data_IF_672242601731
#
_entry.id   IF_672242601731
#
_cell.length_a   1.000
_cell.length_b   1.000
_cell.length_c   1.000
_cell.angle_alpha   90.00
_cell.angle_beta   90.00
_cell.angle_gamma   90.00
#
_symmetry.space_group_name_H-M   'P 1'
#
loop_
_entity.id
_entity.type
_entity.pdbx_description
1 polymer ?
#
# COMPACT_ATOMS: atom_id res chain seq x y z
N UNK A 1 -20.96 -12.04 27.32
CA UNK A 1 -20.57 -12.90 27.87
C UNK A 1 -19.51 -12.69 28.00
N UNK A 2 -19.05 -12.10 29.35
CA UNK A 2 -17.28 -12.05 29.89
C UNK A 2 -16.35 -13.40 29.29
N UNK A 3 -15.60 -13.12 28.64
CA UNK A 3 -15.13 -14.33 28.14
C UNK A 3 -14.21 -14.67 29.06
N UNK A 4 -14.24 -15.81 29.89
CA UNK A 4 -13.24 -15.73 31.37
C UNK A 4 -11.92 -16.49 30.53
N UNK A 5 -10.92 -15.73 31.05
CA UNK A 5 -9.50 -16.17 30.79
C UNK A 5 -9.40 -17.77 30.89
N UNK A 6 -8.55 -18.35 30.09
CA UNK A 6 -8.23 -19.35 30.31
C UNK A 6 -6.94 -19.66 30.46
N UNK A 7 -6.43 -20.26 31.93
CA UNK A 7 -4.77 -20.61 32.37
C UNK A 7 -4.72 -21.66 32.32
N UNK A 8 -3.63 -22.49 32.02
CA UNK A 8 -3.07 -23.60 31.96
C UNK A 8 -1.98 -23.90 33.09
N UNK A 9 -1.90 -24.51 34.09
CA UNK A 9 -1.01 -24.80 35.08
C UNK A 9 -0.21 -26.24 34.86
N UNK A 10 1.27 -26.11 34.56
CA UNK A 10 2.08 -27.04 34.38
C UNK A 10 3.23 -27.31 35.77
N UNK A 11 2.86 -28.40 36.80
CA UNK A 11 3.56 -28.72 38.08
C UNK A 11 3.50 -30.33 38.11
N UNK A 12 4.83 -31.02 38.51
CA UNK A 12 4.80 -31.95 38.30
C UNK A 12 4.66 -32.70 40.10
N UNK A 13 4.25 -31.79 41.08
CA UNK A 13 4.40 -31.88 42.09
C UNK A 13 2.58 -31.76 42.56
N UNK A 14 1.66 -32.95 42.70
CA UNK A 14 0.68 -32.61 42.84
C UNK A 14 -0.21 -31.87 43.90
N UNK A 15 0.37 -31.61 44.80
CA UNK A 15 -0.24 -30.65 45.94
C UNK A 15 0.02 -28.90 45.66
N UNK A 16 1.40 -29.01 44.98
CA UNK A 16 1.56 -27.46 44.56
C UNK A 16 0.74 -27.15 43.58
N UNK A 17 0.32 -28.28 42.35
CA UNK A 17 -0.71 -27.92 41.03
C UNK A 17 -1.48 -27.93 41.41
N UNK A 18 -2.48 -28.97 42.42
CA UNK A 18 -3.69 -28.69 43.14
C UNK A 18 -3.79 -27.42 43.77
N UNK A 19 -3.10 -26.44 45.09
CA UNK A 19 -2.94 -25.25 45.58
C UNK A 19 -2.80 -24.11 44.32
N UNK A 20 -2.20 -24.16 43.57
CA UNK A 20 -2.28 -23.23 42.42
C UNK A 20 -3.25 -23.09 41.59
N UNK A 21 -4.05 -24.16 41.24
CA UNK A 21 -5.41 -24.30 40.52
C UNK A 21 -6.47 -23.57 41.31
N UNK A 22 -6.41 -23.72 42.46
CA UNK A 22 -7.18 -23.30 43.51
C UNK A 22 -7.09 -21.70 43.53
N UNK A 23 -5.70 -21.73 43.66
CA UNK A 23 -5.57 -20.12 43.97
C UNK A 23 -5.79 -19.40 42.94
N UNK A 24 -5.27 -19.45 41.30
CA UNK A 24 -6.06 -19.23 40.25
C UNK A 24 -7.42 -19.16 39.94
N UNK A 25 -8.11 -20.30 40.14
CA UNK A 25 -9.50 -20.27 39.77
C UNK A 25 -10.51 -19.70 40.88
N UNK A 26 -9.64 -19.25 42.04
CA UNK A 26 -10.38 -18.29 43.19
C UNK A 26 -10.32 -16.91 42.45
N UNK A 27 -9.63 -16.80 41.59
CA UNK A 27 -9.25 -15.19 41.20
C UNK A 27 -10.52 -14.86 39.55
N UNK A 28 -10.88 -16.09 39.40
CA UNK A 28 -12.39 -15.85 38.44
C UNK A 28 -11.32 -16.51 37.24
N UNK A 29 -10.19 -16.84 37.24
CA UNK A 29 -9.33 -17.76 36.05
C UNK A 29 -10.41 -18.82 35.54
N UNK A 30 -10.39 -19.36 34.61
CA UNK A 30 -10.49 -20.39 34.01
C UNK A 30 -9.59 -21.42 34.02
N UNK A 31 -9.47 -22.63 35.00
CA UNK A 31 -8.34 -23.37 34.66
C UNK A 31 -8.15 -25.07 34.10
N UNK A 32 -7.28 -25.20 33.74
CA UNK A 32 -6.74 -26.76 33.20
C UNK A 32 -5.33 -26.51 33.99
N UNK A 33 -5.27 -28.16 34.26
CA UNK A 33 -3.94 -28.66 34.52
C UNK A 33 -3.09 -29.64 33.95
N UNK A 34 -1.42 -29.64 34.22
CA UNK A 34 -0.96 -30.51 33.67
C UNK A 34 0.31 -30.85 34.30
N UNK A 35 0.86 -32.39 34.48
CA UNK A 35 1.75 -33.04 35.35
C UNK A 35 3.17 -32.88 34.80
N UNK A 36 3.19 -32.73 33.62
CA UNK A 36 4.56 -32.24 33.04
C UNK A 36 4.14 -31.57 31.39
N UNK A 37 5.32 -31.19 30.42
CA UNK A 37 5.43 -30.30 29.30
C UNK A 37 4.98 -30.68 28.52
N UNK A 38 5.19 -32.48 28.32
CA UNK A 38 4.07 -32.92 27.28
C UNK A 38 2.54 -32.86 27.42
N UNK A 39 2.23 -33.17 28.56
CA UNK A 39 0.57 -33.13 29.00
C UNK A 39 0.09 -31.55 28.49
N UNK A 40 1.38 -30.22 29.12
CA UNK A 40 0.81 -29.49 29.16
C UNK A 40 0.65 -29.05 27.40
N UNK A 41 1.87 -29.34 26.64
CA UNK A 41 1.89 -29.05 25.67
C UNK A 41 0.64 -29.76 24.24
N UNK A 42 -0.15 -30.67 24.84
CA UNK A 42 -1.19 -31.62 23.74
C UNK A 42 -2.27 -30.53 24.39
N UNK A 43 -2.41 -30.34 25.51
CA UNK A 43 -3.45 -29.43 26.53
C UNK A 43 -3.30 -27.71 25.43
N UNK A 44 -2.36 -27.66 25.32
CA UNK A 44 -2.09 -26.21 24.80
C UNK A 44 -2.95 -26.07 23.39
N UNK A 45 -2.60 -27.46 22.64
CA UNK A 45 -3.03 -27.37 20.90
C UNK A 45 -4.78 -27.35 21.70
N UNK A 46 -5.08 -28.20 22.16
CA UNK A 46 -6.64 -28.49 21.82
C UNK A 46 -7.74 -27.45 22.99
N UNK A 47 -6.85 -26.93 23.95
CA UNK A 47 -7.58 -26.03 24.83
C UNK A 47 -7.51 -24.43 24.53
N UNK A 48 -6.73 -24.26 23.65
CA UNK A 48 -6.00 -22.74 23.26
C UNK A 48 -6.00 -21.96 24.70
N UNK A 49 -5.16 -22.25 26.13
CA UNK A 49 -5.05 -21.44 27.05
C UNK A 49 -4.17 -19.76 26.48
N UNK A 50 -4.88 -19.11 27.40
CA UNK A 50 -4.33 -17.65 27.26
C UNK A 50 -2.89 -17.49 27.77
N UNK A 51 -2.77 -18.04 29.01
CA UNK A 51 -1.60 -18.11 30.26
C UNK A 51 -1.44 -19.08 29.69
N UNK A 52 -0.15 -20.13 30.01
CA UNK A 52 0.48 -20.88 30.83
C UNK A 52 1.55 -20.60 31.83
N UNK A 53 1.09 -21.26 32.82
CA UNK A 53 1.74 -21.51 33.90
C UNK A 53 2.73 -22.53 34.27
N UNK A 54 4.46 -22.53 34.47
CA UNK A 54 5.27 -23.80 34.04
C UNK A 54 6.10 -23.85 34.81
N UNK A 55 6.09 -24.97 36.14
CA UNK A 55 7.48 -25.10 36.15
C UNK A 55 8.32 -25.50 35.54
N UNK A 56 9.90 -24.99 35.74
CA UNK A 56 11.12 -25.36 35.06
C UNK A 56 11.30 -26.81 35.00
N UNK A 57 11.33 -27.04 35.86
CA UNK A 57 11.35 -28.53 36.12
C UNK A 57 10.59 -29.73 36.30
N UNK A 58 10.23 -30.04 35.29
CA UNK A 58 9.19 -31.26 35.32
C UNK A 58 9.45 -32.49 34.23
N UNK A 59 9.29 -34.06 34.73
CA UNK A 59 8.92 -35.22 33.86
C UNK A 59 8.99 -35.13 32.86
N UNK A 60 9.47 -35.87 31.66
CA UNK A 60 9.23 -36.26 30.31
C UNK A 60 9.46 -34.96 29.52
N UNK A 61 9.15 -33.73 29.61
CA UNK A 61 9.39 -32.51 29.18
C UNK A 61 9.72 -31.47 30.35
N UNK A 62 10.71 -30.46 30.24
CA UNK A 62 10.80 -29.98 31.34
C UNK A 62 10.07 -28.32 30.88
N UNK A 63 10.12 -27.30 31.22
CA UNK A 63 9.54 -25.71 31.64
C UNK A 63 9.87 -25.41 30.38
N UNK A 64 11.22 -25.20 29.65
CA UNK A 64 12.16 -24.66 28.75
C UNK A 64 11.66 -25.54 27.30
N UNK A 65 12.02 -26.36 27.59
CA UNK A 65 10.86 -27.39 26.27
C UNK A 65 10.06 -27.54 26.11
N UNK A 66 9.08 -27.07 26.90
CA UNK A 66 7.88 -26.13 26.56
C UNK A 66 7.37 -25.17 26.08
N UNK A 67 8.19 -24.18 26.72
CA UNK A 67 8.43 -22.93 26.03
C UNK A 67 8.84 -22.83 24.43
N UNK A 68 9.75 -23.72 24.29
CA UNK A 68 10.71 -23.99 22.74
C UNK A 68 9.69 -24.41 21.75
N UNK A 69 8.67 -25.42 22.26
CA UNK A 69 7.88 -25.71 21.59
C UNK A 69 6.31 -24.49 21.15
N UNK A 70 6.27 -24.19 22.59
CA UNK A 70 5.22 -23.09 22.49
C UNK A 70 5.58 -21.95 21.28
N UNK A 71 6.87 -21.77 21.25
CA UNK A 71 7.12 -20.49 20.56
C UNK A 71 7.83 -21.12 19.10
N UNK A 72 7.91 -21.72 18.41
CA UNK A 72 8.31 -23.01 17.60
C UNK A 72 6.61 -23.11 16.68
N UNK A 73 6.03 -23.86 17.62
CA UNK A 73 4.94 -24.47 16.92
C UNK A 73 3.45 -23.76 16.61
N UNK A 74 3.57 -22.62 16.26
CA UNK A 74 2.46 -21.64 15.71
C UNK A 74 1.30 -21.35 15.00
N UNK A 75 1.69 -22.98 13.96
CA UNK A 75 0.62 -23.24 13.36
C UNK A 75 -0.47 -23.47 14.07
N UNK A 76 -1.52 -22.32 14.41
CA UNK A 76 -2.37 -22.85 15.32
C UNK A 76 -2.70 -22.68 16.28
N UNK A 77 -1.71 -22.39 17.15
CA UNK A 77 -2.01 -21.74 18.53
C UNK A 77 -2.35 -20.43 18.25
N UNK A 78 -2.77 -19.30 19.61
CA UNK A 78 -3.07 -18.05 19.45
C UNK A 78 -1.24 -17.41 19.90
N UNK A 79 -0.91 -16.74 18.70
CA UNK A 79 0.37 -15.91 18.46
C UNK A 79 0.65 -15.14 19.88
N UNK A 80 -0.27 -15.15 20.85
CA UNK A 80 -0.27 -13.94 21.89
C UNK A 80 -0.34 -14.82 23.20
N UNK A 81 -0.58 -16.16 23.50
CA UNK A 81 0.13 -16.77 24.82
C UNK A 81 1.04 -16.29 25.53
N UNK A 82 0.51 -15.58 26.53
CA UNK A 82 1.90 -15.75 27.90
C UNK A 82 2.21 -17.19 28.53
N UNK A 83 4.08 -16.69 28.34
CA UNK A 83 4.00 -18.44 29.78
C UNK A 83 4.93 -17.95 30.67
N UNK A 84 4.04 -18.11 31.65
CA UNK A 84 4.70 -17.57 33.16
C UNK A 84 5.82 -18.87 33.67
N UNK A 85 7.15 -18.20 34.02
CA UNK A 85 7.83 -19.76 34.07
C UNK A 85 7.87 -19.91 35.62
N UNK A 86 8.04 -20.32 36.58
CA UNK A 86 8.37 -20.99 38.11
C UNK A 86 9.25 -21.67 38.22
N UNK A 87 10.21 -20.78 39.04
CA UNK A 87 11.40 -21.04 39.30
C UNK A 87 12.05 -22.01 40.74
N UNK A 88 12.77 -22.74 41.11
CA UNK A 88 13.51 -22.64 42.27
C UNK A 88 14.63 -21.93 42.85
N UNK A 89 14.86 -21.51 43.81
CA UNK A 89 15.37 -20.68 44.62
C UNK A 89 17.17 -20.80 43.96
N UNK A 90 18.13 -19.93 43.42
CA UNK A 90 19.08 -19.83 43.08
C UNK A 90 19.50 -19.85 41.31
N UNK A 91 18.35 -20.33 40.73
CA UNK A 91 17.88 -20.82 39.54
C UNK A 91 18.25 -19.21 38.34
N UNK A 92 18.81 -18.08 38.95
CA UNK A 92 18.36 -16.64 38.04
C UNK A 92 18.57 -16.80 36.58
N UNK A 93 20.08 -17.74 36.25
CA UNK A 93 20.11 -17.89 34.66
C UNK A 93 19.27 -18.20 33.88
N UNK A 94 18.65 -18.95 34.61
CA UNK A 94 17.55 -20.21 33.88
C UNK A 94 16.59 -19.16 33.37
N UNK A 95 15.84 -18.45 34.61
CA UNK A 95 15.28 -17.10 34.04
C UNK A 95 15.04 -16.33 32.99
N UNK A 96 16.29 -15.81 33.18
CA UNK A 96 17.03 -14.83 32.26
C UNK A 96 16.97 -15.80 30.77
N UNK A 97 17.28 -17.00 31.03
CA UNK A 97 17.04 -17.49 28.92
C UNK A 97 16.07 -18.17 29.27
N UNK A 98 14.80 -17.79 30.11
CA UNK A 98 13.64 -18.47 29.53
C UNK A 98 12.93 -17.29 29.06
N UNK A 99 13.41 -15.69 29.37
CA UNK A 99 12.99 -14.35 29.16
C UNK A 99 13.84 -14.11 27.75
N UNK A 100 14.68 -14.97 27.11
CA UNK A 100 15.43 -14.70 26.13
C UNK A 100 14.65 -15.32 25.14
N UNK A 101 13.95 -16.72 25.52
CA UNK A 101 13.48 -17.37 24.58
C UNK A 101 11.59 -17.25 24.52
N UNK A 102 10.89 -16.09 25.06
CA UNK A 102 10.35 -15.50 25.03
C UNK A 102 8.99 -15.33 25.98
N UNK A 103 9.56 -15.94 27.04
CA UNK A 103 8.96 -16.33 28.09
C UNK A 103 8.34 -14.75 28.59
N UNK A 104 6.82 -14.49 29.09
CA UNK A 104 6.45 -13.50 29.10
C UNK A 104 6.61 -12.99 30.56
N UNK A 105 6.78 -13.69 31.67
CA UNK A 105 7.61 -13.41 33.06
C UNK A 105 8.38 -14.43 33.98
N UNK A 106 8.27 -14.42 34.76
CA UNK A 106 9.18 -15.55 35.97
C UNK A 106 8.78 -15.32 37.25
N UNK A 107 8.41 -16.46 38.47
CA UNK A 107 8.68 -16.25 39.62
C UNK A 107 9.16 -17.26 40.22
N UNK A 108 9.67 -16.64 41.37
CA UNK A 108 10.75 -17.74 42.52
C UNK A 108 9.77 -18.26 43.12
N UNK A 109 9.97 -20.08 43.67
CA UNK A 109 8.92 -20.69 44.53
C UNK A 109 10.28 -20.13 45.65
N UNK A 110 9.13 -20.21 46.91
CA UNK A 110 7.36 -19.85 46.98
C UNK A 110 6.87 -19.02 45.82
N UNK A 111 5.73 -19.63 45.41
CA UNK A 111 5.18 -18.53 44.67
C UNK A 111 4.24 -17.34 45.23
N UNK A 112 4.62 -15.94 45.15
CA UNK A 112 4.22 -15.11 45.62
C UNK A 112 2.67 -14.83 45.28
N UNK A 113 1.31 -15.58 45.75
CA UNK A 113 -0.02 -15.12 45.34
C UNK A 113 -0.38 -13.93 44.94
N UNK A 114 0.37 -12.57 45.19
CA UNK A 114 0.02 -11.28 45.12
C UNK A 114 0.85 -10.92 43.50
N UNK A 115 1.92 -11.33 43.48
CA UNK A 115 2.82 -11.35 42.23
C UNK A 115 2.25 -12.05 41.38
N UNK A 116 1.75 -13.28 41.16
CA UNK A 116 1.03 -14.28 40.53
C UNK A 116 -0.12 -13.83 39.82
N UNK A 117 -1.09 -13.00 40.92
CA UNK A 117 -2.59 -12.42 40.67
C UNK A 117 -1.97 -11.07 39.41
N UNK A 118 -0.92 -10.38 40.13
CA UNK A 118 -0.74 -9.24 39.21
C UNK A 118 -0.03 -9.40 37.77
N UNK A 119 1.08 -10.58 37.85
CA UNK A 119 1.54 -11.12 36.04
C UNK A 119 0.42 -11.34 35.26
N UNK A 120 -0.49 -12.51 35.88
CA UNK A 120 -2.09 -13.18 35.35
C UNK A 120 -2.67 -12.20 34.62
N UNK A 121 -3.00 -10.83 35.61
CA UNK A 121 -3.97 -9.92 35.27
C UNK A 121 -3.23 -8.84 34.14
N UNK A 122 -2.11 -8.84 33.84
CA UNK A 122 -1.17 -7.51 33.35
C UNK A 122 -1.10 -8.71 31.91
N UNK A 123 -0.88 -9.92 32.31
CA UNK A 123 -0.77 -10.69 30.37
C UNK A 123 -2.61 -10.72 30.13
N UNK A 124 -3.49 -11.56 30.94
CA UNK A 124 -4.66 -11.22 30.22
C UNK A 124 -5.23 -9.62 29.77
N UNK A 125 -4.90 -8.72 30.37
CA UNK A 125 -5.18 -7.62 29.63
C UNK A 125 -4.36 -7.15 28.24
N UNK A 126 -2.74 -7.65 28.29
CA UNK A 126 -2.18 -7.47 26.91
C UNK A 126 -3.00 -8.16 26.10
N UNK A 127 -3.44 -9.91 26.05
CA UNK A 127 -4.23 -10.23 25.57
C UNK A 127 -5.73 -9.81 24.85
N UNK A 128 -6.11 -9.04 25.83
CA UNK A 128 -7.21 -8.73 25.27
C UNK A 128 -7.46 -7.33 24.73
N UNK A 129 -6.39 -6.63 24.97
CA UNK A 129 -6.00 -5.44 24.05
C UNK A 129 -5.85 -5.58 22.31
N UNK A 130 -4.98 -7.08 22.48
CA UNK A 130 -4.41 -7.65 21.32
C UNK A 130 -5.56 -7.83 19.80
N UNK A 131 -6.90 -8.98 20.92
CA UNK A 131 -7.51 -9.48 20.29
C UNK A 131 -9.04 -8.65 19.82
N UNK A 132 -8.97 -7.02 20.93
CA UNK A 132 -10.03 -5.99 20.54
C UNK A 132 -9.21 -5.08 19.26
N UNK A 133 -7.97 -4.85 19.11
CA UNK A 133 -7.22 -4.33 18.29
C UNK A 133 -7.21 -5.33 16.65
N UNK A 134 -7.26 -6.64 16.81
CA UNK A 134 -7.54 -7.34 15.41
C UNK A 134 -8.83 -7.34 15.12
N UNK A 135 -9.86 -7.29 16.30
CA UNK A 135 -11.42 -7.16 15.90
C UNK A 135 -11.66 -5.80 15.57
N UNK A 136 -10.99 -4.88 15.97
CA UNK A 136 -11.36 -3.47 15.42
C UNK A 136 -10.74 -3.22 13.91
N UNK A 137 -9.08 -3.92 13.56
CA UNK A 137 -8.66 -3.80 12.26
C UNK A 137 -9.60 -4.94 11.54
N UNK A 138 -9.96 -5.53 11.71
CA UNK A 138 -10.99 -6.64 10.96
C UNK A 138 -12.05 -5.87 10.58
N UNK A 139 -12.74 -5.14 11.57
CA UNK A 139 -13.95 -4.29 11.13
C UNK A 139 -13.41 -3.17 10.00
N UNK A 140 -12.30 -2.28 10.45
CA UNK A 140 -11.89 -1.93 9.05
C UNK A 140 -11.79 -2.34 7.59
N UNK A 141 -11.50 -3.12 7.75
CA UNK A 141 -11.03 -4.23 6.79
C UNK A 141 -12.32 -4.52 6.01
N UNK A 142 -13.42 -5.12 7.12
CA UNK A 142 -14.54 -5.22 6.15
C UNK A 142 -15.55 -4.29 6.00
N UNK A 143 -15.36 -2.97 6.55
CA UNK A 143 -15.55 -1.37 5.92
C UNK A 143 -14.89 -0.64 4.85
N UNK A 144 -13.81 -1.54 4.43
CA UNK A 144 -13.35 -1.12 2.67
C UNK A 144 -11.96 -0.08 3.46
N UNK A 145 -11.72 0.19 4.65
CA UNK A 145 -10.53 1.08 5.16
C UNK A 145 -9.32 0.02 5.33
N UNK A 146 -8.01 0.60 4.65
CA UNK A 146 -6.66 0.05 4.83
C UNK A 146 -5.69 1.52 5.00
N UNK A 147 -4.88 1.54 6.32
CA UNK A 147 -4.95 2.87 6.47
C UNK A 147 -5.45 4.38 5.97
N UNK A 148 -4.74 4.91 5.19
CA UNK A 148 -5.33 5.89 4.44
C UNK A 148 -5.77 5.51 2.82
N UNK A 149 -6.22 4.63 2.44
CA UNK A 149 -7.32 3.66 1.71
C UNK A 149 -7.95 3.55 1.91
N UNK A 150 -9.37 4.03 0.78
CA UNK A 150 -10.73 3.69 1.03
C UNK A 150 -11.25 2.41 -0.50
N UNK A 151 -11.15 1.51 -0.08
CA UNK A 151 -12.06 0.51 -1.43
C UNK A 151 -12.44 -0.66 -0.88
N UNK A 152 -13.53 -1.19 -1.37
CA UNK A 152 -14.15 -2.42 -0.69
C UNK A 152 -14.25 -3.37 -1.71
N UNK A 153 -13.80 -3.16 -2.97
CA UNK A 153 -14.04 -3.69 -4.41
C UNK A 153 -13.08 -5.01 -4.32
N UNK A 154 -13.44 -5.97 -4.69
CA UNK A 154 -12.33 -6.92 -4.75
C UNK A 154 -11.22 -6.95 -5.34
N UNK A 155 -10.85 -6.23 -6.16
CA UNK A 155 -9.48 -5.59 -6.44
C UNK A 155 -8.94 -5.08 -5.05
N UNK A 156 -9.25 -3.87 -5.02
CA UNK A 156 -9.20 -3.06 -3.50
C UNK A 156 -8.49 -4.40 -2.41
N UNK A 157 -10.05 -4.75 -2.21
CA UNK A 157 -9.61 -6.21 -1.13
C UNK A 157 -8.16 -7.24 -1.30
N UNK A 158 -8.08 -7.34 -2.49
CA UNK A 158 -6.70 -8.37 -2.76
C UNK A 158 -5.31 -7.54 -2.42
N UNK A 159 -5.43 -6.13 -2.64
CA UNK A 159 -4.13 -5.77 -2.47
C UNK A 159 -3.78 -4.74 -1.09
N UNK A 160 -5.08 -4.74 -0.74
CA UNK A 160 -5.13 -4.80 0.80
C UNK A 160 -4.62 -5.73 1.81
N UNK A 161 -4.69 -7.09 1.19
CA UNK A 161 -4.50 -8.48 1.36
C UNK A 161 -2.12 -8.48 1.23
N UNK A 162 -2.10 -8.00 0.07
CA UNK A 162 -1.09 -7.98 -0.16
C UNK A 162 -0.25 -6.66 0.33
N UNK A 163 -0.72 -5.80 0.64
CA UNK A 163 0.07 -4.73 1.38
C UNK A 163 -0.10 -5.53 3.14
N UNK A 164 -0.25 -5.88 3.74
CA UNK A 164 -0.18 -6.91 5.03
C UNK A 164 0.50 -7.82 5.02
N UNK A 165 1.00 -8.39 4.38
CA UNK A 165 1.07 -9.45 3.79
C UNK A 165 2.86 -9.07 3.58
N UNK A 166 3.49 -8.06 2.83
CA UNK A 166 4.56 -7.63 2.64
C UNK A 166 4.94 -6.73 3.77
N UNK A 167 3.85 -5.84 4.42
CA UNK A 167 4.41 -4.63 5.01
C UNK A 167 5.17 -4.79 6.68
N UNK A 168 5.04 -5.90 7.05
CA UNK A 168 6.08 -6.31 8.00
C UNK A 168 7.49 -6.68 7.37
N UNK A 169 7.71 -7.19 5.78
CA UNK A 169 9.15 -7.67 5.52
C UNK A 169 10.00 -5.81 5.44
N UNK A 170 10.67 -6.55 5.24
CA UNK A 170 12.02 -5.32 4.43
C UNK A 170 12.33 -5.22 3.31
N UNK A 171 11.69 -6.16 2.49
CA UNK A 171 12.04 -6.52 1.14
C UNK A 171 11.73 -5.06 0.43
N UNK A 172 12.06 -4.63 -1.06
CA UNK A 172 11.42 -3.87 -1.83
C UNK A 172 10.46 -3.85 -2.28
N UNK A 173 9.64 -2.92 -2.70
CA UNK A 173 8.23 -3.03 -3.30
C UNK A 173 8.54 -2.12 -4.37
N UNK A 174 7.87 -2.85 -5.69
CA UNK A 174 7.36 -2.14 -6.88
C UNK A 174 5.96 -1.52 -7.13
N UNK A 175 5.50 -0.59 -6.89
CA UNK A 175 4.81 -0.25 -7.16
C UNK A 175 4.03 0.64 -8.52
N UNK A 176 3.32 0.01 -9.37
CA UNK A 176 2.97 0.09 -10.49
C UNK A 176 1.39 0.57 -10.56
N UNK A 177 0.97 1.69 -12.17
CA UNK A 177 -0.26 1.94 -12.42
C UNK A 177 -0.44 3.16 -12.44
N UNK A 178 -1.37 3.72 -13.28
CA UNK A 178 -1.91 4.72 -13.93
C UNK A 178 -1.17 5.98 -12.73
N UNK A 179 -1.33 7.10 -13.37
CA UNK A 179 -0.68 8.60 -12.90
C UNK A 179 -2.34 8.65 -12.10
N UNK A 180 -2.26 8.91 -10.66
CA UNK A 180 -3.14 9.46 -9.88
C UNK A 180 -4.09 7.97 -8.80
N UNK A 181 -4.13 7.14 -9.28
CA UNK A 181 -3.76 5.88 -8.75
C UNK A 181 -4.34 5.58 -7.22
N UNK A 182 -2.85 7.00 -6.55
CA UNK A 182 -2.86 6.70 -5.27
C UNK A 182 -1.15 5.67 -4.80
N UNK A 183 -0.61 5.79 -5.89
CA UNK A 183 0.36 4.79 -5.44
C UNK A 183 1.39 5.07 -4.00
N UNK A 184 1.43 6.66 -4.05
CA UNK A 184 1.83 7.06 -2.55
C UNK A 184 1.02 7.16 -1.17
N UNK A 185 -0.07 6.72 -1.37
CA UNK A 185 -1.02 5.85 -0.44
C UNK A 185 -0.70 4.46 0.17
N UNK A 186 -0.57 3.61 -0.92
CA UNK A 186 0.16 2.43 -1.12
C UNK A 186 1.45 2.10 -0.19
N UNK A 187 2.77 2.96 -0.47
CA UNK A 187 3.57 3.45 0.35
C UNK A 187 3.64 3.52 1.73
N UNK A 188 2.68 4.74 1.90
CA UNK A 188 2.77 5.27 3.15
C UNK A 188 2.00 4.15 4.27
N UNK A 189 0.65 3.22 3.81
CA UNK A 189 -0.27 2.24 4.06
C UNK A 189 1.00 1.26 4.68
N UNK A 190 2.13 1.00 4.10
CA UNK A 190 2.99 -0.12 3.71
C UNK A 190 4.02 0.17 5.03
N UNK A 191 4.52 1.89 4.50
CA UNK A 191 5.23 2.38 6.25
C UNK A 191 4.67 2.25 7.60
N UNK A 192 3.37 2.77 7.53
CA UNK A 192 2.32 2.68 8.97
C UNK A 192 2.32 1.11 9.31
N UNK A 193 2.01 0.45 8.50
CA UNK A 193 2.03 -1.00 9.35
C UNK A 193 3.00 -1.67 9.08
N UNK A 194 4.62 -1.05 8.93
CA UNK A 194 5.35 -1.95 8.97
C UNK A 194 6.05 -1.56 10.38
N UNK A 195 7.18 -2.77 10.76
CA UNK A 195 7.88 -1.89 12.19
C UNK A 195 8.94 -0.76 12.30
N UNK A 196 8.87 -0.09 10.82
CA UNK A 196 9.69 0.78 11.15
C UNK A 196 8.21 2.21 11.15
N UNK A 197 7.16 2.01 11.52
CA UNK A 197 6.32 2.80 11.23
C UNK A 197 6.90 4.91 12.14
N UNK A 198 7.68 4.19 13.56
CA UNK A 198 7.94 5.40 13.96
C UNK A 198 8.85 6.10 13.57
N UNK A 199 9.90 5.82 12.40
CA UNK A 199 10.77 6.01 11.45
C UNK A 199 10.38 6.79 10.54
N UNK A 200 11.30 7.78 10.37
CA UNK A 200 11.26 8.57 9.28
C UNK A 200 10.90 7.92 8.01
N UNK A 201 9.30 8.58 7.11
CA UNK A 201 8.93 7.96 5.79
C UNK A 201 8.97 9.44 5.38
N UNK A 202 10.17 9.22 3.72
CA UNK A 202 10.50 10.03 3.20
C UNK A 202 10.32 9.86 1.71
N UNK A 203 9.69 10.38 0.89
CA UNK A 203 9.06 10.22 -0.23
C UNK A 203 9.96 11.43 -1.40
N UNK A 204 10.31 10.91 -2.54
CA UNK A 204 11.12 11.76 -3.75
C UNK A 204 10.27 11.44 -4.50
N UNK A 205 9.62 12.43 -5.58
CA UNK A 205 9.25 12.61 -7.12
C UNK A 205 10.37 12.49 -7.78
N UNK A 206 11.10 11.54 -8.83
CA UNK A 206 11.66 11.45 -9.34
C UNK A 206 11.73 12.43 -10.31
N UNK A 207 10.51 12.55 -11.00
CA UNK A 207 9.75 13.77 -12.34
C UNK A 207 10.01 14.78 -12.24
N UNK A 208 9.65 15.45 -10.52
CA UNK A 208 9.77 16.96 -10.21
C UNK A 208 11.24 17.22 -10.39
N UNK A 209 12.23 16.39 -9.68
CA UNK A 209 14.00 17.09 -9.65
C UNK A 209 14.90 17.25 -11.66
N UNK A 210 15.35 18.66 -11.03
CA UNK A 210 15.85 18.55 -12.70
C UNK A 210 16.80 17.37 -12.41
N UNK A 211 17.20 16.68 -13.35
CA UNK A 211 18.29 15.40 -13.87
C UNK A 211 20.11 15.96 -13.41
N UNK A 212 20.20 17.25 -13.51
CA UNK A 212 21.19 17.58 -12.88
C UNK A 212 21.57 17.65 -10.98
N UNK A 213 20.19 17.55 -10.65
CA UNK A 213 20.37 17.72 -9.40
C UNK A 213 19.62 16.50 -8.30
N UNK A 214 18.79 15.33 -9.10
CA UNK A 214 18.60 14.47 -9.09
C UNK A 214 19.68 13.06 -7.95
N UNK A 215 20.48 13.09 -8.23
CA UNK A 215 21.67 12.34 -7.61
C UNK A 215 22.01 13.44 -6.21
N UNK A 216 22.38 14.66 -6.66
CA UNK A 216 22.51 15.11 -5.19
C UNK A 216 21.48 15.46 -4.01
N UNK A 217 19.99 15.41 -4.20
CA UNK A 217 18.81 15.09 -3.85
C UNK A 217 18.62 13.98 -2.85
N UNK A 218 18.84 12.35 -3.87
CA UNK A 218 19.05 11.27 -3.30
C UNK A 218 20.59 10.84 -2.14
N UNK A 219 21.23 11.22 -2.83
CA UNK A 219 22.53 11.22 -1.95
C UNK A 219 22.99 11.95 -1.15
N UNK A 220 23.08 13.37 -1.60
CA UNK A 220 23.17 14.51 -0.95
C UNK A 220 24.86 14.23 -1.28
N UNK A 221 25.33 15.75 -1.13
CA UNK A 221 26.21 16.28 -1.67
C UNK A 221 27.98 16.66 0.07
N UNK A 222 28.47 17.17 -0.48
CA UNK A 222 29.86 17.92 0.05
C UNK A 222 29.87 18.98 -0.34
N UNK A 223 30.49 20.38 0.51
CA UNK A 223 30.93 21.33 0.12
C UNK A 223 31.98 21.19 -1.40
N UNK A 224 31.38 22.40 -2.66
CA UNK A 224 32.42 22.60 -3.65
C UNK A 224 31.81 21.15 -4.51
N UNK A 225 31.38 20.20 -3.97
CA UNK A 225 31.20 18.95 -5.38
C UNK A 225 30.34 19.42 -6.97
N UNK A 226 29.77 20.35 -6.67
CA UNK A 226 29.73 20.58 -8.01
C UNK A 226 29.77 22.26 -7.67
N UNK A 227 29.41 23.15 -9.23
CA UNK A 227 29.36 24.31 -9.11
C UNK A 227 27.71 24.89 -8.78
N UNK A 228 27.71 25.68 -7.38
CA UNK A 228 26.50 25.53 -6.63
C UNK A 228 26.62 25.17 -5.41
N UNK A 229 27.63 24.15 -4.88
CA UNK A 229 27.55 22.97 -3.91
C UNK A 229 28.07 24.33 -2.50
N UNK A 230 27.60 25.51 -2.34
CA UNK A 230 27.78 25.99 -1.02
C UNK A 230 28.29 25.65 -0.49
N UNK A 231 27.15 24.54 0.60
CA UNK A 231 27.36 24.28 1.71
C UNK A 231 26.69 22.58 1.12
N UNK A 232 27.53 21.56 2.58
CA UNK A 232 27.28 20.37 2.58
C UNK A 232 25.40 20.32 3.10
N UNK A 233 25.21 19.21 1.62
CA UNK A 233 23.36 18.77 2.32
C UNK A 233 22.99 17.42 2.23
N UNK A 234 22.50 16.85 3.66
CA UNK A 234 22.03 15.43 3.57
C UNK A 234 20.97 14.89 2.03
N UNK A 235 21.34 13.71 2.02
CA UNK A 235 20.38 13.42 0.83
C UNK A 235 19.58 12.02 1.50
N UNK A 236 18.49 11.95 0.52
CA UNK A 236 16.71 11.81 0.77
C UNK A 236 17.46 10.24 1.92
N UNK A 237 18.91 9.51 1.50
CA UNK A 237 19.03 7.96 2.42
C UNK A 237 19.37 8.41 3.32
N UNK A 238 19.68 9.73 4.18
CA UNK A 238 20.66 9.94 5.21
C UNK A 238 19.17 10.46 5.94
N UNK A 239 18.59 11.68 5.17
CA UNK A 239 16.83 11.56 6.32
C UNK A 239 16.40 10.51 5.93
N UNK A 240 15.96 9.26 5.38
CA UNK A 240 15.53 8.25 5.56
C UNK A 240 16.15 6.79 6.63
N UNK A 241 17.20 7.60 7.23
CA UNK A 241 17.70 6.29 8.13
C UNK A 241 16.52 5.25 9.10
N UNK A 242 16.68 4.39 9.07
CA UNK A 242 16.15 3.36 9.98
C UNK A 242 14.48 3.50 9.45
N UNK A 243 14.36 3.87 8.52
CA UNK A 243 12.83 4.45 8.05
C UNK A 243 12.51 3.66 6.25
N UNK A 244 12.03 4.50 6.51
CA UNK A 244 11.51 3.68 4.54
C UNK A 244 11.81 5.34 3.26
N UNK A 245 11.99 4.83 2.29
CA UNK A 245 12.03 5.80 0.96
C UNK A 245 11.39 5.24 -0.08
N UNK A 246 10.55 6.31 0.21
CA UNK A 246 9.53 6.09 -1.80
C UNK A 246 10.51 6.76 -2.78
N UNK A 247 10.47 5.98 -3.94
CA UNK A 247 11.26 6.82 -5.18
C UNK A 247 10.23 6.98 -6.06
N UNK A 248 9.17 7.85 -6.07
CA UNK A 248 8.38 8.22 -7.11
C UNK A 248 8.78 8.16 -8.81
N UNK A 249 8.23 7.66 -9.66
CA UNK A 249 7.93 7.60 -11.13
C UNK A 249 9.71 7.62 -11.37
N UNK A 250 9.93 6.33 -10.82
CA UNK A 250 11.34 5.62 -10.67
C UNK A 250 12.42 5.90 -12.32
N UNK A 251 11.26 5.78 -13.16
CA UNK A 251 11.30 5.24 -14.47
C UNK A 251 12.26 6.94 -14.57
N UNK A 252 11.51 7.73 -14.06
CA UNK A 252 12.67 9.54 -14.61
C UNK A 252 13.49 9.65 -13.94
N UNK A 253 14.42 8.69 -13.60
CA UNK A 253 15.79 9.06 -12.81
C UNK A 253 16.83 8.73 -14.28
N UNK A 254 17.71 9.41 -13.97
CA UNK A 254 19.06 9.22 -14.81
C UNK A 254 19.41 7.94 -14.89
N UNK A 255 20.21 7.43 -15.89
CA UNK A 255 20.27 5.83 -15.77
C UNK A 255 22.09 5.79 -14.91
N UNK A 256 22.23 6.89 -14.83
CA UNK A 256 23.71 7.25 -14.10
C UNK A 256 23.43 6.89 -12.67
N UNK A 257 22.53 7.35 -12.46
CA UNK A 257 21.63 7.62 -10.84
C UNK A 257 21.32 6.04 -10.63
N UNK A 258 20.78 5.58 -11.29
CA UNK A 258 19.74 4.09 -11.22
C UNK A 258 21.07 3.24 -11.29
N UNK A 259 21.95 3.43 -11.28
CA UNK A 259 23.44 2.79 -11.45
C UNK A 259 23.84 2.31 -10.09
N UNK A 260 23.91 3.90 -9.26
CA UNK A 260 24.66 4.08 -8.10
C UNK A 260 23.08 3.39 -6.96
N UNK A 261 22.07 3.87 -7.35
CA UNK A 261 21.10 3.67 -6.67
C UNK A 261 21.23 1.95 -6.46
N UNK A 262 21.39 0.99 -7.36
CA UNK A 262 21.12 -0.25 -8.01
C UNK A 262 22.52 -1.11 -6.30
N UNK A 263 23.99 -0.14 -6.39
CA UNK A 263 24.85 -0.36 -5.52
C UNK A 263 24.25 -0.66 -4.21
N UNK A 264 23.66 0.96 -3.49
CA UNK A 264 22.89 0.80 -2.32
C UNK A 264 21.89 -0.15 -2.39
N UNK A 265 21.43 -0.19 -3.03
CA UNK A 265 20.20 -1.60 -2.70
C UNK A 265 21.30 -3.04 -2.55
N UNK A 266 22.45 -3.46 -3.38
CA UNK A 266 22.69 -4.89 -2.86
C UNK A 266 24.23 -4.17 -1.93
N UNK A 267 24.61 -3.15 -1.51
CA UNK A 267 25.87 -3.41 -0.75
C UNK A 267 25.67 -2.50 0.83
N UNK A 268 24.28 -1.60 0.47
CA UNK A 268 23.27 -1.41 1.59
C UNK A 268 24.49 -0.22 1.81
N UNK A 269 25.59 0.57 1.44
CA UNK A 269 26.52 1.76 1.68
C UNK A 269 26.19 2.49 -0.08
N UNK A 270 26.27 3.67 0.27
CA UNK A 270 26.44 4.78 -0.58
C UNK A 270 26.82 6.11 -0.07
N UNK A 271 27.66 6.77 -0.78
CA UNK A 271 28.94 8.01 -0.49
C UNK A 271 28.26 8.94 -1.49
N UNK A 272 28.21 10.40 -0.44
CA UNK A 272 27.27 11.55 -1.02
C UNK A 272 28.44 12.24 -2.27
N UNK A 273 27.88 12.66 -3.05
CA UNK A 273 28.74 13.66 -4.01
C UNK A 273 29.90 14.12 -3.87
N UNK A 274 31.09 13.98 -4.07
CA UNK A 274 32.43 14.93 -4.10
C UNK A 274 33.11 13.59 -2.66
N UNK A 275 32.02 13.24 -1.74
CA UNK A 275 32.85 12.71 -0.26
C UNK A 275 33.62 11.90 -1.10
N UNK A 276 34.80 11.04 0.29
CA UNK A 276 35.64 9.70 -0.25
C UNK A 276 35.25 8.94 0.90
N UNK A 277 34.29 8.44 1.59
CA UNK A 277 33.57 8.25 2.58
C UNK A 277 32.95 7.67 2.21
N UNK A 278 32.47 6.01 2.61
CA UNK A 278 31.02 5.52 2.49
C UNK A 278 30.66 5.42 3.70
N UNK A 279 29.22 5.36 3.56
CA UNK A 279 28.02 5.66 4.66
C UNK A 279 27.14 4.04 4.87
N UNK A 280 27.09 3.71 6.03
CA UNK A 280 25.83 2.40 6.07
C UNK A 280 24.55 2.83 5.85
N UNK A 281 23.80 2.12 4.81
CA UNK A 281 22.24 2.54 5.44
C UNK A 281 21.81 1.28 5.43
N UNK A 282 20.04 1.75 6.56
CA UNK A 282 19.09 0.82 6.89
C UNK A 282 17.65 1.38 6.65
N UNK A 283 17.69 1.32 5.17
CA UNK A 283 16.79 2.22 4.91
C UNK A 283 15.87 1.08 4.16
N UNK A 284 14.40 1.03 3.87
CA UNK A 284 13.65 -0.10 3.03
C UNK A 284 13.43 0.81 2.41
N UNK A 285 13.39 0.52 0.61
CA UNK A 285 13.35 1.37 -0.09
C UNK A 285 11.85 0.57 -0.84
N UNK A 286 11.18 1.38 -1.07
CA UNK A 286 9.43 1.63 -1.84
C UNK A 286 10.03 1.65 -3.37
N UNK A 287 9.20 1.62 -4.35
CA UNK A 287 9.53 2.45 -5.93
C UNK A 287 8.04 2.46 -6.38
N UNK A 288 8.02 3.80 -7.26
CA UNK A 288 6.93 3.87 -7.72
C UNK A 288 7.07 3.88 -9.18
N UNK A 289 5.80 3.72 -9.91
CA UNK A 289 5.88 4.18 -11.62
C UNK A 289 4.40 4.32 -12.24
N UNK A 290 4.92 4.59 -13.22
CA UNK A 290 3.12 4.79 -13.62
C UNK A 290 3.21 4.51 -15.02
N UNK A 291 4.04 4.08 -15.58
CA UNK A 291 4.28 3.09 -16.60
C UNK A 291 4.66 1.51 -16.25
N UNK A 292 4.09 0.93 -17.65
CA UNK A 292 4.79 -0.66 -17.46
C UNK A 292 6.35 -1.07 -17.27
N UNK A 293 6.21 -1.79 -16.37
CA UNK A 293 8.06 -1.87 -16.14
C UNK A 293 8.49 -3.00 -17.21
N UNK A 294 7.79 -3.32 -17.99
CA UNK A 294 8.76 -4.29 -18.58
C UNK A 294 8.78 -3.29 -20.27
N UNK A 295 7.65 -2.73 -20.34
CA UNK A 295 7.99 -1.32 -21.66
C UNK A 295 9.04 -0.73 -21.04
N UNK A 296 9.21 0.10 -19.85
CA UNK A 296 10.01 1.39 -19.32
C UNK A 296 11.52 0.74 -19.71
N UNK A 297 12.02 -1.04 -19.27
CA UNK A 297 13.13 -1.80 -19.54
C UNK A 297 13.44 -1.47 -20.99
N UNK A 298 12.21 -2.07 -21.78
CA UNK A 298 12.37 -2.28 -23.44
C UNK A 298 12.72 -0.63 -23.92
N UNK A 299 12.74 0.00 -23.45
CA UNK A 299 12.36 1.39 -24.03
C UNK A 299 13.98 2.11 -23.73
N UNK A 300 14.44 1.49 -22.26
CA UNK A 300 15.55 2.51 -21.43
C UNK A 300 15.60 3.23 -20.55
N UNK A 301 13.66 3.42 -20.50
CA UNK A 301 13.60 4.41 -19.17
C UNK A 301 14.49 3.54 -17.52
N UNK A 302 14.21 2.36 -17.85
CA UNK A 302 14.50 1.33 -16.41
C UNK A 302 15.58 0.33 -16.86
N UNK A 303 16.63 0.48 -15.65
CA UNK A 303 17.64 -0.27 -16.28
C UNK A 303 17.45 -2.05 -15.82
N UNK A 304 17.92 -2.32 -16.61
CA UNK A 304 16.87 -3.99 -15.98
C UNK A 304 17.49 -4.58 -15.09
N UNK A 305 18.75 -4.50 -14.51
CA UNK A 305 19.57 -5.11 -13.59
C UNK A 305 18.75 -4.59 -11.83
N UNK A 306 18.59 -3.02 -11.90
CA UNK A 306 17.78 -2.23 -11.04
C UNK A 306 16.11 -3.08 -10.74
N UNK A 307 15.57 -2.92 -12.12
CA UNK A 307 13.96 -3.54 -12.00
C UNK A 307 14.04 -5.03 -11.23
N UNK A 308 14.84 -5.77 -11.44
CA UNK A 308 14.95 -7.21 -10.89
C UNK A 308 15.31 -6.98 -9.60
N UNK A 309 15.92 -5.72 -9.45
CA UNK A 309 16.33 -5.88 -7.71
C UNK A 309 15.17 -4.96 -6.69
N UNK A 310 14.44 -4.33 -7.55
CA UNK A 310 13.26 -3.56 -6.91
C UNK A 310 12.25 -4.27 -6.96
N UNK A 311 11.71 -5.28 -7.77
CA UNK A 311 10.53 -6.03 -8.21
C UNK A 311 10.35 -7.11 -7.82
N UNK A 312 11.05 -7.53 -6.59
CA UNK A 312 10.97 -8.81 -5.68
C UNK A 312 9.35 -8.49 -5.29
N UNK A 313 8.86 -7.69 -4.91
CA UNK A 313 7.28 -7.38 -4.67
C UNK A 313 7.01 -7.14 -5.24
N UNK A 314 5.74 -6.65 -6.41
CA UNK A 314 4.80 -6.03 -7.25
C UNK A 314 3.49 -5.59 -6.50
N UNK A 315 3.08 -4.54 -6.42
CA UNK A 315 1.81 -4.02 -6.43
C UNK A 315 1.30 -3.28 -7.43
N UNK A 316 -0.02 -3.69 -7.94
CA UNK A 316 -0.51 -3.02 -9.49
C UNK A 316 -1.55 -2.58 -9.22
N UNK A 317 -1.88 -0.94 -8.78
CA UNK A 317 -2.60 -0.57 -8.63
C UNK A 317 -3.97 -0.17 -9.71
N UNK A 318 -5.03 -0.64 -9.95
CA UNK A 318 -6.36 -0.54 -10.73
C UNK A 318 -6.04 0.52 -11.11
N UNK A 319 -6.81 1.24 -12.22
CA UNK A 319 -7.38 2.75 -12.70
C UNK A 319 -8.98 3.11 -12.05
N UNK A 320 -8.94 3.70 -11.77
CA UNK A 320 -10.43 3.81 -10.49
C UNK A 320 -11.66 3.20 -11.56
N UNK A 321 -11.85 3.85 -12.86
CA UNK A 321 -12.76 3.18 -13.78
C UNK A 321 -12.77 1.32 -13.72
N UNK A 322 -11.81 0.82 -13.07
CA UNK A 322 -12.31 -0.67 -12.85
C UNK A 322 -12.80 -1.12 -11.81
N UNK A 323 -13.06 0.04 -10.51
CA UNK A 323 -13.30 -0.35 -9.25
C UNK A 323 -14.32 1.32 -9.32
N UNK A 324 -15.31 1.02 -10.04
CA UNK A 324 -15.78 2.96 -9.33
C UNK A 324 -16.98 1.90 -8.59
N UNK A 325 -17.16 0.88 -8.21
CA UNK A 325 -17.81 0.44 -7.10
C UNK A 325 -17.96 1.47 -5.13
N UNK A 326 -15.81 1.73 -5.59
CA UNK A 326 -15.32 2.08 -3.91
C UNK A 326 -15.80 4.08 -4.08
N UNK A 327 -16.36 4.16 -5.23
CA UNK A 327 -16.36 5.61 -5.51
C UNK A 327 -17.58 6.39 -4.39
N UNK A 328 -18.67 5.89 -3.92
CA UNK A 328 -19.41 6.19 -2.79
C UNK A 328 -18.58 6.36 -1.73
N UNK A 329 -17.45 5.67 -0.68
CA UNK A 329 -16.86 5.88 -0.31
C UNK A 329 -15.89 6.66 0.02
N UNK A 330 -15.29 6.51 -1.18
CA UNK A 330 -13.66 7.32 -1.43
C UNK A 330 -14.56 8.99 -1.04
N UNK A 331 -16.02 9.15 -2.15
CA UNK A 331 -16.20 10.61 -2.39
C UNK A 331 -16.99 10.83 -0.65
N UNK A 332 -17.21 10.10 0.21
CA UNK A 332 -17.66 10.36 1.41
C UNK A 332 -16.81 10.77 2.23
N UNK A 333 -15.73 10.02 2.07
CA UNK A 333 -14.26 10.22 2.91
C UNK A 333 -13.86 11.97 2.60
N UNK A 334 -13.69 11.90 1.01
CA UNK A 334 -13.25 12.85 0.59
C UNK A 334 -13.69 14.14 0.62
N UNK A 335 -15.21 13.84 0.69
CA UNK A 335 -16.24 15.03 1.38
C UNK A 335 -16.17 15.50 2.85
N UNK A 336 -15.84 14.62 3.50
CA UNK A 336 -15.40 14.70 5.26
C UNK A 336 -14.03 15.20 5.91
N UNK A 337 -12.76 14.82 4.69
CA UNK A 337 -11.58 15.41 4.66
C UNK A 337 -11.86 17.39 4.42
N UNK A 338 -12.49 17.21 3.42
CA UNK A 338 -12.49 18.88 2.58
C UNK A 338 -12.83 19.89 3.63
N UNK A 339 -14.30 19.33 4.27
CA UNK A 339 -14.78 19.73 5.00
C UNK A 339 -14.10 20.02 6.03
N UNK A 340 -13.09 19.24 6.97
CA UNK A 340 -12.16 20.16 7.83
C UNK A 340 -10.79 20.86 7.36
N UNK A 341 -10.76 20.34 6.22
CA UNK A 341 -9.62 21.44 5.58
C UNK A 341 -10.03 22.99 5.08
N UNK A 342 -11.10 23.03 4.94
CA UNK A 342 -11.62 24.37 4.11
C UNK A 342 -12.65 24.57 5.40
N UNK A 343 -13.05 24.40 6.65
CA UNK A 343 -13.75 25.08 7.13
C UNK A 343 -15.19 24.49 6.74
N UNK A 344 -15.48 24.29 6.40
CA UNK A 344 -16.54 23.70 5.54
C UNK A 344 -17.89 22.72 6.15
N UNK A 345 -18.84 23.15 6.09
CA UNK A 345 -20.03 21.91 6.55
C UNK A 345 -20.94 21.47 5.48
N UNK A 346 -20.35 20.94 4.31
CA UNK A 346 -21.48 20.02 3.28
C UNK A 346 -21.94 18.88 4.00
N UNK A 347 -23.05 18.91 3.94
CA UNK A 347 -23.85 17.35 4.56
C UNK A 347 -23.57 16.67 3.83
N UNK A 348 -23.10 16.26 2.92
CA UNK A 348 -23.32 14.61 2.31
C UNK A 348 -23.25 15.21 0.56
N UNK A 349 -23.66 13.94 -0.25
CA UNK A 349 -23.21 14.03 -1.63
C UNK A 349 -24.68 13.57 -2.17
N UNK A 350 -25.76 14.17 -2.96
CA UNK A 350 -26.79 14.10 -4.13
C UNK A 350 -26.89 12.83 -4.73
N UNK A 351 -27.64 12.15 -4.90
CA UNK A 351 -27.37 10.94 -5.82
C UNK A 351 -27.39 11.17 -7.41
N UNK A 352 -27.82 12.53 -7.47
CA UNK A 352 -27.78 12.90 -8.72
C UNK A 352 -26.30 13.04 -9.33
N UNK A 353 -25.48 13.82 -8.10
CA UNK A 353 -24.25 13.81 -8.06
C UNK A 353 -23.03 12.35 -8.17
N UNK A 354 -23.66 11.30 -7.52
CA UNK A 354 -22.89 10.14 -7.44
C UNK A 354 -23.41 9.06 -8.93
N UNK A 355 -24.42 9.28 -9.65
CA UNK A 355 -24.38 9.00 -10.70
C UNK A 355 -23.62 9.91 -11.83
N UNK A 356 -23.72 10.94 -12.08
CA UNK A 356 -22.57 11.35 -12.91
C UNK A 356 -21.05 11.26 -12.60
N UNK A 357 -20.57 10.92 -11.48
CA UNK A 357 -19.12 10.67 -11.11
C UNK A 357 -19.16 8.84 -11.36
N UNK A 358 -20.04 8.01 -11.41
CA UNK A 358 -19.95 7.15 -11.69
C UNK A 358 -19.87 6.59 -13.09
N UNK A 359 -20.61 7.42 -13.82
CA UNK A 359 -20.50 7.36 -15.36
C UNK A 359 -19.04 7.74 -15.87
N UNK A 360 -18.31 8.72 -15.34
CA UNK A 360 -16.85 9.21 -16.25
C UNK A 360 -16.19 7.92 -15.62
N UNK A 361 -15.08 8.62 -17.05
CA UNK A 361 -14.08 6.84 -16.50
C UNK A 361 -12.64 7.62 -15.73
N UNK A 362 -12.55 9.10 -15.21
CA UNK A 362 -11.61 9.18 -14.49
C UNK A 362 -10.23 9.11 -14.87
N UNK A 363 -9.82 9.80 -16.32
CA UNK A 363 -8.56 9.15 -17.03
C UNK A 363 -7.27 10.15 -15.75
N UNK A 364 -7.67 11.10 -14.92
CA UNK A 364 -6.82 11.25 -13.72
C UNK A 364 -7.07 10.27 -12.52
N UNK A 365 -7.95 9.54 -12.53
CA UNK A 365 -8.13 8.78 -11.85
C UNK A 365 -8.67 9.23 -9.92
N UNK A 366 -8.28 9.09 -8.68
CA UNK A 366 -8.55 9.63 -7.63
C UNK A 366 -7.49 10.57 -7.68
N UNK A 367 -6.90 11.10 -8.24
CA UNK A 367 -6.36 12.53 -8.18
C UNK A 367 -7.19 13.48 -8.72
N UNK A 368 -7.77 13.24 -9.85
CA UNK A 368 -8.78 14.01 -10.84
C UNK A 368 -10.19 14.04 -9.85
N UNK A 369 -10.54 12.63 -9.08
CA UNK A 369 -11.69 12.98 -8.22
C UNK A 369 -11.74 13.77 -6.81
N UNK A 370 -10.84 13.55 -6.90
CA UNK A 370 -10.48 14.77 -5.50
C UNK A 370 -10.26 16.16 -5.62
N UNK A 371 -9.39 17.08 -6.82
CA UNK A 371 -9.69 18.05 -7.45
C UNK A 371 -10.99 18.54 -7.46
N UNK A 372 -12.01 17.50 -8.22
CA UNK A 372 -13.43 17.59 -8.73
C UNK A 372 -13.97 17.75 -7.37
N UNK A 373 -13.86 17.07 -6.24
CA UNK A 373 -14.27 16.96 -4.94
C UNK A 373 -14.10 18.38 -4.13
N UNK A 374 -12.99 18.83 -3.99
CA UNK A 374 -12.97 19.56 -3.02
C UNK A 374 -13.04 20.79 -4.16
N UNK A 375 -13.25 21.07 -4.97
CA UNK A 375 -13.63 22.06 -5.96
C UNK A 375 -15.34 22.26 -5.57
N UNK A 376 -16.07 21.44 -5.72
CA UNK A 376 -17.39 21.20 -5.47
C UNK A 376 -17.82 21.33 -3.67
N UNK A 377 -17.02 20.80 -2.77
CA UNK A 377 -17.26 21.33 -1.79
C UNK A 377 -17.12 23.22 -1.17
N UNK A 378 -15.69 23.53 -2.10
CA UNK A 378 -15.34 25.00 -1.45
C UNK A 378 -17.23 25.66 -2.23
N UNK A 379 -17.66 25.38 -3.53
CA UNK A 379 -18.72 26.06 -3.97
C UNK A 379 -20.16 25.86 -3.74
N UNK A 380 -20.08 24.73 -2.37
CA UNK A 380 -21.33 24.29 -2.02
C UNK A 380 -21.96 25.30 -1.15
N UNK A 381 -22.74 25.82 -0.80
CA UNK A 381 -23.38 26.29 0.79
C UNK A 381 -23.22 25.34 1.73
N UNK A 382 -22.78 25.98 3.19
CA UNK A 382 -23.17 25.47 3.91
C UNK A 382 -24.35 25.23 4.37
N UNK A 383 -24.35 23.63 4.97
CA UNK A 383 -25.33 22.71 5.36
C UNK A 383 -26.02 22.05 3.89
N UNK A 384 -25.59 22.69 2.79
CA UNK A 384 -26.31 21.67 1.89
C UNK A 384 -25.59 20.54 1.55
N UNK A 385 -26.19 19.27 0.86
CA UNK A 385 -25.07 18.38 -0.40
C UNK A 385 -24.82 18.59 -1.39
N UNK A 386 -23.86 18.46 -1.99
CA UNK A 386 -23.33 18.16 -3.12
C UNK A 386 -23.68 17.82 -3.73
N UNK A 387 -24.51 18.61 -4.74
CA UNK A 387 -25.40 18.52 -6.16
C UNK A 387 -24.54 18.18 -7.52
N UNK A 388 -25.19 18.00 -8.79
CA UNK A 388 -24.76 18.01 -10.05
C UNK A 388 -24.10 19.20 -10.69
N UNK A 389 -24.91 20.36 -10.12
CA UNK A 389 -24.64 22.04 -10.48
C UNK A 389 -23.28 22.36 -10.02
N UNK A 390 -22.43 21.62 -8.83
CA UNK A 390 -20.93 21.88 -8.53
C UNK A 390 -19.79 21.59 -9.08
N UNK A 391 -20.51 20.44 -9.94
CA UNK A 391 -19.54 20.07 -11.00
C UNK A 391 -18.92 20.85 -12.13
N UNK A 392 -17.77 20.97 -12.79
CA UNK A 392 -17.63 22.23 -13.97
C UNK A 392 -18.34 21.76 -14.93
N UNK A 393 -17.96 22.36 -15.52
CA UNK A 393 -19.17 22.65 -16.88
C UNK A 393 -18.21 22.41 -17.85
N UNK A 394 -19.20 21.33 -18.11
CA UNK A 394 -18.80 20.38 -19.00
C UNK A 394 -18.10 19.29 -18.79
N UNK A 395 -18.30 18.95 -17.31
CA UNK A 395 -18.02 17.68 -16.83
C UNK A 395 -18.71 16.33 -17.11
N UNK A 396 -18.08 15.42 -18.10
CA UNK A 396 -18.39 14.19 -19.04
C UNK A 396 -19.07 14.55 -19.90
N UNK A 397 -19.01 15.51 -20.69
CA UNK A 397 -19.10 16.03 -21.94
C UNK A 397 -18.27 15.18 -23.02
N UNK A 398 -17.09 15.53 -23.06
CA UNK A 398 -15.71 15.37 -23.65
C UNK A 398 -16.15 13.69 -23.89
N UNK A 399 -16.33 12.77 -23.15
CA UNK A 399 -16.39 11.47 -23.19
C UNK A 399 -17.81 10.69 -23.66
N UNK A 400 -18.94 11.91 -23.93
CA UNK A 400 -20.27 11.24 -24.03
C UNK A 400 -19.92 11.46 -26.05
N UNK A 401 -18.49 12.03 -26.01
CA UNK A 401 -18.39 11.91 -27.80
C UNK A 401 -17.04 11.43 -28.33
N UNK A 402 -16.84 10.34 -27.68
CA UNK A 402 -16.35 9.28 -28.73
C UNK A 402 -16.93 9.11 -29.32
N UNK A 403 -17.54 9.68 -30.87
CA UNK A 403 -18.66 9.32 -31.48
C UNK A 403 -18.12 7.82 -32.51
N UNK A 404 -18.86 6.80 -31.66
CA UNK A 404 -18.87 5.64 -31.91
C UNK A 404 -19.71 5.65 -33.87
N UNK A 405 -19.99 7.03 -34.14
CA UNK A 405 -20.31 7.36 -35.60
C UNK A 405 -19.11 7.65 -36.04
N UNK A 406 -18.41 7.34 -37.23
CA UNK A 406 -17.74 7.58 -38.20
C UNK A 406 -17.66 8.69 -38.77
N UNK A 407 -17.82 9.84 -38.08
CA UNK A 407 -17.92 11.64 -38.07
C UNK A 407 -16.79 12.29 -38.38
N UNK A 408 -15.37 11.59 -37.27
CA UNK A 408 -14.44 12.52 -36.50
C UNK A 408 -13.05 11.44 -37.38
N UNK A 409 -12.32 12.58 -37.70
CA UNK A 409 -11.45 12.06 -38.75
C UNK A 409 -10.25 12.16 -38.06
N UNK A 410 -9.08 11.29 -37.39
CA UNK A 410 -8.00 11.41 -36.81
C UNK A 410 -7.19 11.68 -37.81
N UNK A 411 -6.13 12.17 -38.05
CA UNK A 411 -5.13 12.73 -38.81
C UNK A 411 -4.04 12.69 -37.88
N UNK A 412 -2.64 11.99 -37.79
CA UNK A 412 -1.42 12.08 -36.79
C UNK A 412 -0.39 12.96 -37.99
N UNK A 413 0.06 13.88 -36.55
CA UNK A 413 1.46 14.18 -36.77
C UNK A 413 1.79 13.84 -37.35
N UNK A 414 2.66 14.70 -38.77
CA UNK A 414 3.45 13.88 -39.63
C UNK A 414 2.72 13.47 -40.71
N UNK A 415 1.68 13.33 -41.27
CA UNK A 415 1.01 12.97 -42.32
C UNK A 415 0.72 13.95 -42.95
N UNK A 416 1.20 13.90 -44.46
CA UNK A 416 0.93 14.53 -45.44
C UNK A 416 0.23 15.57 -45.62
N UNK A 417 -0.35 16.96 -45.70
CA UNK A 417 -1.85 17.93 -46.37
C UNK A 417 -2.51 16.58 -47.40
N UNK A 418 -2.10 15.84 -48.54
CA UNK A 418 -2.71 15.18 -49.54
C UNK A 418 -3.24 13.84 -48.53
N UNK A 419 -2.67 13.30 -47.53
CA UNK A 419 -3.08 12.35 -47.44
C UNK A 419 -4.52 12.91 -46.28
N UNK A 420 -3.97 13.86 -45.34
CA UNK A 420 -5.43 14.51 -44.47
C UNK A 420 -6.57 14.98 -45.31
N UNK A 421 -6.05 15.25 -46.30
CA UNK A 421 -7.08 15.90 -47.78
C UNK A 421 -8.05 14.71 -48.13
N UNK A 422 -7.55 13.66 -48.77
CA UNK A 422 -7.70 12.15 -49.29
C UNK A 422 -8.49 11.33 -47.69
N UNK A 423 -8.31 11.40 -46.79
CA UNK A 423 -9.25 10.75 -45.77
C UNK A 423 -10.12 11.74 -45.71
N UNK A 424 -10.45 12.74 -45.50
CA UNK A 424 -11.80 14.03 -45.20
C UNK A 424 -12.79 13.72 -46.39
N UNK A 425 -12.37 13.78 -47.30
CA UNK A 425 -13.05 13.47 -48.42
C UNK A 425 -13.71 11.93 -49.15
N UNK A 426 -13.14 11.40 -48.38
CA UNK A 426 -13.51 9.93 -48.51
C UNK A 426 -14.69 9.48 -47.64
N UNK A 427 -14.16 9.85 -46.34
CA UNK A 427 -15.34 10.11 -45.36
C UNK A 427 -16.69 11.05 -45.42
N UNK A 428 -16.55 12.05 -46.00
CA UNK A 428 -17.38 13.14 -46.29
C UNK A 428 -18.32 12.46 -47.68
N UNK A 429 -17.77 11.55 -48.31
CA UNK A 429 -18.47 11.26 -49.27
C UNK A 429 -19.42 9.85 -48.79
N UNK A 430 -18.66 8.68 -48.35
CA UNK A 430 -19.19 7.98 -47.39
C UNK A 430 -20.48 8.45 -46.21
N UNK A 431 -19.83 9.98 -45.39
CA UNK A 431 -21.42 10.06 -44.56
C UNK A 431 -22.57 10.65 -45.88
N UNK A 432 -22.18 11.01 -46.72
CA UNK A 432 -23.38 11.46 -47.76
C UNK A 432 -24.09 10.72 -48.48
N UNK A 433 -23.71 9.26 -47.96
CA UNK A 433 -24.30 8.16 -49.08
C UNK A 433 -23.62 8.27 -50.62
N UNK A 434 -22.43 8.89 -50.79
CA UNK A 434 -22.14 8.89 -52.24
C UNK A 434 -22.37 9.68 -52.75
N UNK A 435 -23.17 10.85 -52.49
CA UNK A 435 -23.80 12.32 -53.06
C UNK A 435 -22.57 12.99 -53.04
N UNK A 436 -22.06 13.18 -54.56
CA UNK A 436 -20.54 13.82 -54.33
C UNK A 436 -21.49 15.47 -54.48
N UNK A 437 -22.45 16.07 -54.81
CA UNK A 437 -22.72 17.57 -54.71
C UNK A 437 -23.05 18.20 -53.44
N UNK A 438 -23.32 17.32 -52.25
CA UNK A 438 -23.24 17.64 -50.90
C UNK A 438 -22.41 17.39 -50.24
N UNK A 439 -21.80 16.50 -51.13
CA UNK A 439 -20.07 16.32 -50.24
C UNK A 439 -18.98 16.97 -50.59
N UNK A 440 -19.32 17.91 -51.91
CA UNK A 440 -18.44 19.15 -52.50
C UNK A 440 -18.90 20.41 -51.75
N UNK A 441 -20.66 20.56 -51.60
CA UNK A 441 -21.16 21.88 -50.44
C UNK A 441 -20.31 21.76 -49.05
N UNK A 442 -20.88 20.54 -48.43
CA UNK A 442 -19.82 20.40 -47.03
C UNK A 442 -18.28 20.50 -47.34
N UNK A 443 -17.46 20.06 -47.97
CA UNK A 443 -15.85 20.54 -47.66
C UNK A 443 -15.57 22.01 -48.41
N UNK A 444 -16.61 22.50 -49.31
CA UNK A 444 -16.22 23.77 -49.36
C UNK A 444 -15.38 23.82 -50.89
N UNK A 445 -15.79 22.79 -51.44
CA UNK A 445 -15.23 22.84 -53.07
C UNK A 445 -15.86 22.69 -54.01
N UNK A 446 -15.52 23.18 -54.92
CA UNK A 446 -16.37 22.65 -56.38
C UNK A 446 -16.49 21.21 -56.47
N UNK A 447 -18.10 21.06 -57.47
CA UNK A 447 -18.18 19.93 -57.83
C UNK A 447 -17.15 18.96 -58.98
N UNK A 448 -16.89 20.24 -59.77
CA UNK A 448 -15.69 19.61 -60.80
C UNK A 448 -14.29 19.27 -59.86
N UNK A 449 -13.52 20.44 -59.04
CA UNK A 449 -12.42 19.62 -58.17
C UNK A 449 -12.64 18.12 -57.41
N UNK A 450 -14.22 18.41 -56.64
CA UNK A 450 -13.89 16.81 -56.06
C UNK A 450 -14.15 15.84 -57.26
N UNK A 451 -14.55 15.77 -58.02
CA UNK A 451 -14.38 15.10 -59.59
C UNK A 451 -13.08 14.66 -59.52
N UNK A 452 -12.80 15.87 -60.10
CA UNK A 452 -10.72 15.60 -59.91
C UNK A 452 -10.04 15.29 -58.96
N UNK A 453 -10.10 15.30 -58.00
CA UNK A 453 -9.60 14.72 -57.02
C UNK A 453 -9.88 13.30 -56.86
N UNK A 454 -11.07 13.06 -56.97
CA UNK A 454 -11.17 11.32 -56.81
C UNK A 454 -10.69 10.32 -57.83
N UNK A 455 -10.67 11.06 -59.34
CA UNK A 455 -10.16 10.23 -60.50
C UNK A 455 -8.73 10.10 -59.92
N UNK A 456 -7.88 11.14 -59.64
CA UNK A 456 -6.44 10.86 -58.96
C UNK A 456 -6.33 9.89 -57.99
N UNK A 457 -7.34 9.73 -57.21
CA UNK A 457 -7.04 8.41 -56.12
C UNK A 457 -7.62 7.52 -56.83
N UNK A 458 -7.87 7.39 -57.21
CA UNK A 458 -8.40 5.94 -58.47
C UNK A 458 -7.26 5.63 -59.23
N UNK A 459 -6.58 6.71 -59.70
CA UNK A 459 -5.49 5.67 -60.38
C UNK A 459 -3.69 5.49 -59.59
N UNK A 460 -3.93 6.44 -58.37
CA UNK A 460 -2.96 5.86 -57.36
C UNK A 460 -2.94 4.56 -57.13
N UNK A 461 -4.48 4.01 -57.02
CA UNK A 461 -4.84 2.64 -56.71
C UNK A 461 -4.55 1.69 -57.71
N UNK A 462 -4.72 1.99 -58.55
CA UNK A 462 -4.21 0.77 -60.04
C UNK A 462 -2.30 0.48 -59.98
N UNK A 463 -2.08 1.52 -59.85
CA UNK A 463 -0.76 1.81 -60.17
C UNK A 463 0.17 1.20 -58.45
N UNK A 464 -0.48 0.91 -57.61
CA UNK A 464 0.01 0.36 -56.56
C UNK A 464 0.20 -0.98 -56.68
N UNK A 465 -1.11 -1.96 -57.66
CA UNK A 465 -1.11 -2.88 -57.83
C UNK A 465 -1.07 -3.64 -58.78
N UNK A 466 -0.01 -2.94 -59.69
CA UNK A 466 0.63 -3.45 -61.02
C UNK A 466 2.09 -3.58 -60.39
#
# INVERSE_FOLDING_TARGET
MQNVVKVLIAEDEPNALAGLAELVSGWGYRTETARDGLEAWEKAQSWDPAIVVTDLKMPRMDGMGLLTKLAEGAEGLSANMAVVVLTAMGSIQLAVDAMKLGAYDFLQKPVDATRLKTILANAARQRQTAIELEVARRRLRESGVLGHMVGSSRAMREIFTLIEQVAPSNVPVLITGESGTGKELVARTLHDLSPRKARPFVAVNCAAIPETLIESEVFGHEKGSFTGAIERRAGCFELAAGGTLLLDEIGEMPSGTQAKLLRVLEERKFRRLGARTEMDTDVRVLAAMNRDPQRAVAEGHLRADLFYRLNVFNIVMPPLREHLEDLPPMVETMVSEMNQKHGRKVSGVAPSMLDRLMAYSWPGNARELRNTIERAVILCPDGAPLDAGHLPSGFGKDQAAAPSDGSAITVRVGATVGEAERLLILRTLEATGQNKTRAAEILGVSLKTLHNKLKEYGREQQEVKS
#
